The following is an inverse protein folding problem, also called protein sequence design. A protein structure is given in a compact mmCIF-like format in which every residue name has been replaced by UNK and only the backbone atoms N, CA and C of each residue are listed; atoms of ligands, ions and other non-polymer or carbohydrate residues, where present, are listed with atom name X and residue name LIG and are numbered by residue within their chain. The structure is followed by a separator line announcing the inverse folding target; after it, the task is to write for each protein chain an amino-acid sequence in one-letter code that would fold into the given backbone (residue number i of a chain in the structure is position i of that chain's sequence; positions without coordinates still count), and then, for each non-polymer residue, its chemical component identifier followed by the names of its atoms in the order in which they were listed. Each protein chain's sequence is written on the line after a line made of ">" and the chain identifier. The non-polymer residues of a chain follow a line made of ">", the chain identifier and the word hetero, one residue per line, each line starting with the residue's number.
data_IF_750307606435
#
_entry.id   IF_750307606435
#
_cell.length_a   1.000
_cell.length_b   1.000
_cell.length_c   1.000
_cell.angle_alpha   90.00
_cell.angle_beta   90.00
_cell.angle_gamma   90.00
#
_symmetry.space_group_name_H-M   'P 1'
#
loop_
_entity.id
_entity.type
_entity.pdbx_description
1 polymer ?
#
# COMPACT_ATOMS: atom_id res chain seq x y z
N UNK A 1 10.71 -24.06 -53.33
CA UNK A 1 11.42 -22.97 -52.42
C UNK A 1 10.66 -22.93 -51.22
N UNK A 2 10.56 -24.09 -50.61
CA UNK A 2 11.41 -24.17 -49.39
C UNK A 2 10.83 -22.70 -48.29
N UNK A 3 9.92 -22.92 -47.12
CA UNK A 3 10.11 -23.38 -46.06
C UNK A 3 8.96 -23.43 -44.80
N UNK A 4 8.69 -24.53 -44.39
CA UNK A 4 7.96 -24.79 -43.00
C UNK A 4 6.81 -24.36 -43.15
N UNK A 5 5.58 -25.47 -42.57
CA UNK A 5 5.44 -26.51 -42.38
C UNK A 5 5.92 -27.35 -40.81
N UNK A 6 4.88 -27.76 -40.05
CA UNK A 6 5.19 -28.07 -39.06
C UNK A 6 5.07 -27.06 -37.65
N UNK A 7 4.05 -27.16 -37.11
CA UNK A 7 3.73 -27.47 -35.65
C UNK A 7 1.76 -27.43 -35.76
N UNK A 8 1.10 -27.76 -36.70
CA UNK A 8 -0.21 -27.39 -36.19
C UNK A 8 -1.13 -29.31 -36.43
N UNK A 9 -0.42 -29.87 -36.52
CA UNK A 9 -0.64 -31.57 -36.55
C UNK A 9 -0.08 -32.21 -36.19
N UNK A 10 -0.14 -32.92 -34.86
CA UNK A 10 0.12 -34.11 -34.19
C UNK A 10 0.73 -33.78 -32.45
N UNK A 11 -0.65 -33.79 -31.58
CA UNK A 11 -0.27 -34.37 -30.42
C UNK A 11 -2.09 -33.72 -30.20
N UNK A 12 -3.03 -34.72 -30.19
CA UNK A 12 -3.59 -35.73 -29.27
C UNK A 12 -4.82 -35.94 -28.93
N UNK A 13 -5.68 -36.47 -29.64
CA UNK A 13 -7.32 -36.87 -29.03
C UNK A 13 -7.41 -36.72 -27.27
N UNK A 14 -6.99 -35.48 -26.71
CA UNK A 14 -6.95 -35.42 -25.44
C UNK A 14 -8.05 -34.20 -24.77
N UNK A 15 -9.87 -34.57 -25.28
CA UNK A 15 -10.59 -33.46 -24.41
C UNK A 15 -9.78 -32.39 -24.10
N UNK A 16 -10.56 -31.21 -25.33
CA UNK A 16 -10.50 -29.79 -24.73
C UNK A 16 -10.74 -29.40 -23.54
N UNK A 17 -10.78 -29.21 -22.12
CA UNK A 17 -10.87 -28.60 -20.83
C UNK A 17 -12.32 -27.88 -21.51
N UNK A 18 -13.95 -28.73 -21.37
CA UNK A 18 -14.88 -27.69 -21.50
C UNK A 18 -14.99 -27.43 -20.22
N UNK A 19 -14.44 -26.21 -20.17
CA UNK A 19 -15.06 -25.22 -18.92
C UNK A 19 -16.47 -25.55 -18.86
N UNK A 20 -17.40 -26.30 -18.14
CA UNK A 20 -18.27 -26.14 -17.95
C UNK A 20 -18.60 -25.12 -16.96
N UNK A 21 -19.46 -23.84 -18.39
CA UNK A 21 -19.79 -22.79 -17.36
C UNK A 21 -21.33 -23.18 -16.81
N UNK A 22 -20.80 -23.44 -15.38
CA UNK A 22 -21.89 -23.49 -14.60
C UNK A 22 -21.55 -23.70 -13.20
N UNK A 23 -20.47 -23.30 -12.92
CA UNK A 23 -20.24 -22.59 -11.19
C UNK A 23 -20.07 -21.20 -11.81
N UNK A 24 -21.17 -20.13 -11.44
CA UNK A 24 -20.97 -18.74 -11.41
C UNK A 24 -20.15 -17.86 -11.89
N UNK A 25 -20.41 -17.59 -13.27
CA UNK A 25 -19.09 -16.64 -14.21
C UNK A 25 -19.10 -15.11 -13.46
N UNK A 26 -19.78 -14.93 -12.60
CA UNK A 26 -19.98 -13.68 -11.49
C UNK A 26 -18.92 -14.14 -10.21
N UNK A 27 -18.79 -14.98 -9.73
CA UNK A 27 -17.99 -15.34 -8.48
C UNK A 27 -16.61 -15.07 -9.38
N UNK A 28 -16.08 -15.51 -10.38
CA UNK A 28 -14.83 -15.19 -11.14
C UNK A 28 -14.49 -13.82 -11.06
N UNK A 29 -15.71 -12.98 -11.65
CA UNK A 29 -15.45 -11.83 -11.55
C UNK A 29 -15.13 -11.12 -10.43
N UNK A 30 -15.77 -11.34 -9.02
CA UNK A 30 -15.75 -10.89 -8.32
C UNK A 30 -14.48 -11.24 -7.32
N UNK A 31 -13.86 -12.32 -7.67
CA UNK A 31 -12.58 -12.65 -7.25
C UNK A 31 -11.36 -12.46 -7.52
N UNK A 32 -11.44 -11.64 -9.22
CA UNK A 32 -10.58 -11.39 -9.78
C UNK A 32 -10.38 -9.64 -9.54
N UNK A 33 -11.84 -8.89 -8.96
CA UNK A 33 -11.94 -7.92 -8.24
C UNK A 33 -10.78 -7.84 -7.04
N UNK A 34 -11.72 -8.26 -6.15
CA UNK A 34 -11.13 -8.25 -4.95
C UNK A 34 -9.44 -8.88 -4.75
N UNK A 35 -9.21 -9.81 -5.94
CA UNK A 35 -7.89 -9.83 -6.24
C UNK A 35 -6.87 -8.43 -6.34
N UNK A 36 -7.27 -8.14 -7.32
CA UNK A 36 -7.24 -6.35 -7.97
C UNK A 36 -7.18 -5.51 -6.45
N UNK A 37 -7.95 -5.52 -5.53
CA UNK A 37 -8.13 -4.05 -4.58
C UNK A 37 -7.01 -4.50 -3.34
N UNK A 38 -6.66 -6.25 -3.28
CA UNK A 38 -5.68 -6.52 -2.43
C UNK A 38 -4.15 -5.85 -2.99
N UNK A 39 -4.10 -6.35 -4.41
CA UNK A 39 -2.72 -5.69 -5.29
C UNK A 39 -2.68 -4.43 -4.58
N UNK A 40 -3.70 -3.67 -5.38
CA UNK A 40 -3.57 -1.72 -4.46
C UNK A 40 -3.56 -1.44 -3.17
N UNK A 41 -4.27 -2.18 -2.34
CA UNK A 41 -3.96 -1.99 -1.13
C UNK A 41 -2.71 -2.16 -0.93
N UNK A 42 -1.93 -3.25 -1.24
CA UNK A 42 -0.30 -3.88 -1.15
C UNK A 42 0.26 -2.67 -1.50
N UNK A 43 0.04 -2.33 -2.48
CA UNK A 43 0.94 -1.32 -3.00
C UNK A 43 0.57 0.18 -2.18
N UNK A 44 -0.49 0.42 -1.44
CA UNK A 44 -0.36 1.41 -0.91
C UNK A 44 -0.22 1.70 0.40
N UNK A 45 0.00 0.28 0.99
CA UNK A 45 0.72 -0.39 2.47
C UNK A 45 2.09 -0.04 2.24
N UNK A 46 2.54 -0.15 1.21
CA UNK A 46 4.26 0.02 0.97
C UNK A 46 4.98 1.40 0.43
N UNK A 47 4.36 1.80 -0.10
CA UNK A 47 4.05 3.20 -0.33
C UNK A 47 4.11 3.84 1.26
N UNK A 48 3.37 3.87 2.00
CA UNK A 48 2.72 4.38 3.52
C UNK A 48 3.86 3.87 4.32
N UNK A 49 4.64 2.69 4.20
CA UNK A 49 5.63 2.39 4.87
C UNK A 49 6.88 3.30 4.58
N UNK A 50 7.37 2.85 3.01
CA UNK A 50 8.36 3.69 3.01
C UNK A 50 8.38 5.03 3.29
N UNK A 51 7.06 6.15 3.60
CA UNK A 51 6.34 7.27 3.69
C UNK A 51 6.87 7.54 5.42
N UNK A 52 6.92 6.60 5.94
CA UNK A 52 7.13 6.33 7.51
C UNK A 52 8.46 6.10 7.45
N UNK A 53 9.25 5.14 7.18
CA UNK A 53 10.44 4.88 7.28
C UNK A 53 11.65 6.23 6.79
N UNK A 54 11.27 7.01 5.99
CA UNK A 54 11.73 8.45 5.69
C UNK A 54 11.22 9.81 6.01
N UNK A 55 10.48 9.66 6.86
CA UNK A 55 10.22 10.58 8.04
C UNK A 55 10.94 10.26 9.22
N UNK A 56 10.62 9.09 9.90
CA UNK A 56 11.34 8.26 10.85
C UNK A 56 12.83 8.75 10.66
N UNK A 57 13.70 8.77 9.43
CA UNK A 57 15.21 8.46 9.29
C UNK A 57 15.32 10.47 9.25
N UNK A 58 14.40 11.08 8.74
CA UNK A 58 14.38 12.64 8.75
C UNK A 58 14.23 13.27 9.91
N UNK A 59 13.62 12.50 11.27
CA UNK A 59 13.19 12.74 12.47
C UNK A 59 14.22 12.32 13.36
N UNK A 60 15.16 11.29 13.07
CA UNK A 60 16.46 11.64 13.86
C UNK A 60 17.48 12.17 13.63
N UNK A 61 17.82 12.46 12.51
CA UNK A 61 18.68 13.87 12.00
C UNK A 61 18.51 14.78 12.88
N UNK A 62 17.55 15.17 13.04
CA UNK A 62 17.38 16.58 13.84
C UNK A 62 17.72 16.32 15.05
N UNK A 63 18.38 17.46 15.76
CA UNK A 63 18.95 17.82 16.91
C UNK A 63 17.61 18.03 17.97
N UNK A 64 17.69 18.02 19.16
CA UNK A 64 16.51 18.30 20.38
C UNK A 64 16.09 20.00 19.99
N UNK A 65 16.86 20.68 19.94
CA UNK A 65 16.16 21.92 19.64
C UNK A 65 15.28 22.10 18.28
N UNK A 66 15.96 21.36 17.31
CA UNK A 66 14.88 21.54 16.11
C UNK A 66 13.96 20.44 16.14
N UNK A 67 13.93 19.30 16.66
CA UNK A 67 12.34 18.20 17.17
C UNK A 67 11.84 19.76 17.96
N UNK A 68 11.93 20.26 18.99
CA UNK A 68 11.64 21.19 19.57
C UNK A 68 10.40 22.27 18.77
N UNK A 69 11.49 22.98 18.00
CA UNK A 69 10.71 23.75 17.00
C UNK A 69 9.79 22.94 16.01
N UNK A 70 9.95 22.18 15.30
CA UNK A 70 8.96 21.28 14.44
C UNK A 70 7.56 21.14 15.76
N UNK A 71 7.40 20.45 16.84
CA UNK A 71 6.42 20.01 18.15
C UNK A 71 5.80 21.40 17.46
N UNK A 72 6.20 22.64 18.26
CA UNK A 72 5.62 23.71 18.74
C UNK A 72 5.32 24.02 17.00
N UNK A 73 5.80 24.04 15.95
CA UNK A 73 5.09 24.44 14.73
C UNK A 73 4.02 23.53 13.95
N UNK A 74 4.04 22.30 14.97
CA UNK A 74 3.16 21.47 14.82
C UNK A 74 1.60 21.73 15.64
N UNK A 75 2.40 22.04 17.07
CA UNK A 75 0.86 22.51 18.23
C UNK A 75 -0.04 23.60 17.23
N UNK A 76 1.34 24.26 16.75
CA UNK A 76 0.17 25.82 15.81
C UNK A 76 -0.52 25.13 14.81
N UNK A 77 -0.40 24.47 14.07
CA UNK A 77 -1.47 23.91 12.95
C UNK A 77 -2.25 23.29 13.63
N UNK A 78 -2.25 22.23 14.79
CA UNK A 78 -3.07 21.54 15.39
C UNK A 78 -4.11 22.59 15.61
N UNK A 79 -3.62 23.34 16.36
CA UNK A 79 -4.58 24.49 16.85
C UNK A 79 -5.66 25.42 15.84
N UNK A 80 -4.63 25.44 14.30
CA UNK A 80 -5.43 25.60 13.40
C UNK A 80 -6.48 24.68 12.46
N UNK A 81 -6.12 23.69 13.27
CA UNK A 81 -7.29 22.46 12.11
C UNK A 81 -6.07 22.01 11.32
N UNK A 82 -5.16 22.54 11.06
CA UNK A 82 -4.63 21.71 9.65
C UNK A 82 -3.65 20.81 9.70
N UNK A 83 -3.19 20.44 11.00
CA UNK A 83 -1.87 19.06 10.67
C UNK A 83 -2.11 17.85 10.35
N UNK A 84 -3.23 17.52 9.93
CA UNK A 84 -3.74 16.15 9.38
C UNK A 84 -2.84 15.98 8.07
N UNK A 85 -2.28 17.13 7.41
CA UNK A 85 -1.49 17.09 6.33
C UNK A 85 0.30 17.36 6.46
N UNK A 86 0.32 17.05 7.45
CA UNK A 86 2.13 17.85 7.98
C UNK A 86 2.74 16.13 8.55
N UNK A 87 3.87 16.14 7.35
CA UNK A 87 5.14 15.34 7.25
C UNK A 87 5.49 14.75 8.75
N UNK A 88 5.74 15.10 9.98
CA UNK A 88 6.37 14.95 11.12
C UNK A 88 4.21 14.09 12.08
N UNK A 89 3.37 14.57 11.65
CA UNK A 89 2.05 14.10 12.10
C UNK A 89 2.25 13.15 12.99
N UNK A 90 2.57 11.56 12.91
CA UNK A 90 2.73 10.58 13.23
C UNK A 90 3.64 10.57 14.48
N UNK A 91 5.11 11.45 14.78
CA UNK A 91 5.50 11.88 15.46
C UNK A 91 5.24 12.99 16.37
N UNK A 92 4.44 13.15 15.93
CA UNK A 92 3.56 14.75 17.13
C UNK A 92 2.59 13.79 17.40
N UNK A 93 1.65 12.92 17.16
CA UNK A 93 0.63 12.42 17.70
C UNK A 93 1.46 10.97 18.89
N UNK A 94 2.49 10.42 18.12
CA UNK A 94 3.24 9.44 19.43
C UNK A 94 3.47 10.19 20.23
N UNK A 95 4.55 11.00 20.81
CA UNK A 95 4.84 11.93 21.66
C UNK A 95 3.38 12.42 22.74
N UNK A 96 2.30 12.42 22.09
CA UNK A 96 1.00 13.00 22.87
C UNK A 96 0.60 11.47 23.67
N UNK A 97 0.65 9.99 22.46
CA UNK A 97 -0.14 8.92 23.24
C UNK A 97 0.82 8.49 24.10
N UNK A 98 2.08 8.72 24.18
CA UNK A 98 3.35 8.41 25.34
C UNK A 98 3.27 9.57 26.08
N UNK A 99 2.62 10.69 26.58
CA UNK A 99 2.18 11.07 27.45
C UNK A 99 1.05 10.85 28.19
N UNK A 100 0.11 10.07 27.53
CA UNK A 100 -1.45 9.76 27.84
C UNK A 100 -0.89 8.24 29.10
N UNK A 101 0.17 8.06 29.63
CA UNK A 101 0.27 7.15 30.78
C UNK A 101 0.62 7.87 31.84
N UNK A 102 -0.62 8.77 31.97
CA UNK A 102 -0.34 9.32 33.03
C UNK A 102 -1.78 9.14 34.34
N UNK A 103 -2.10 7.73 34.94
CA UNK A 103 -2.67 8.21 35.87
C UNK A 103 -1.93 6.60 36.95
#
# INVERSE_FOLDING_TARGET
>A
MFKFLETFLQTGIGRAPTIRLGDDAYSHVVDWMDHQAELEHRAEYAERVARCEATAAAWAKLSDDERDAVIRWCDDLNAQGRLEDHRFFDQWVALRMQGYVGD
#
